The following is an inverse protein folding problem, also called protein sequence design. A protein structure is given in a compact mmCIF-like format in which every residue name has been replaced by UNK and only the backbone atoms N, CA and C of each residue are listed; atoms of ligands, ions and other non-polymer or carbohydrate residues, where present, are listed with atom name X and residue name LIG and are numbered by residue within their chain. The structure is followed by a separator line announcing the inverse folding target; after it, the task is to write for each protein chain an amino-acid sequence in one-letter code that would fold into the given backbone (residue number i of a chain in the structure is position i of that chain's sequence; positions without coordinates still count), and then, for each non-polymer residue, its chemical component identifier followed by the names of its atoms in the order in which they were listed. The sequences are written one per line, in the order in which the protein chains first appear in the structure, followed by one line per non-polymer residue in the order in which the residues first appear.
data_IF_126888184990
#
_entry.id   IF_126888184990
#
_cell.length_a   1.000
_cell.length_b   1.000
_cell.length_c   1.000
_cell.angle_alpha   90.00
_cell.angle_beta   90.00
_cell.angle_gamma   90.00
#
_symmetry.space_group_name_H-M   'P 1'
#
loop_
_entity.id
_entity.type
_entity.pdbx_description
1 polymer ?
#
# COMPACT_ATOMS: atom_id res chain seq x y z
N UNK A 1 20.03 -15.32 -40.46
CA UNK A 1 21.26 -15.28 -39.86
C UNK A 1 20.53 -16.17 -38.25
N UNK A 2 19.20 -16.14 -37.33
CA UNK A 2 18.81 -17.03 -36.70
C UNK A 2 18.85 -18.09 -37.00
N UNK A 3 18.52 -19.08 -38.55
CA UNK A 3 18.47 -20.65 -38.56
C UNK A 3 19.96 -20.67 -38.22
N UNK A 4 21.63 -20.51 -39.22
CA UNK A 4 22.54 -20.22 -39.00
C UNK A 4 22.81 -21.04 -37.79
N UNK A 5 22.89 -20.34 -36.65
CA UNK A 5 22.95 -20.33 -35.47
C UNK A 5 22.24 -21.55 -34.68
N UNK A 6 21.27 -21.42 -34.95
CA UNK A 6 20.28 -22.82 -34.60
C UNK A 6 21.42 -24.06 -35.04
N UNK A 7 21.77 -24.15 -36.34
CA UNK A 7 22.38 -25.27 -36.57
C UNK A 7 23.68 -25.38 -36.17
N UNK A 8 24.42 -24.04 -35.88
CA UNK A 8 25.77 -24.30 -35.45
C UNK A 8 25.10 -25.26 -33.64
N UNK A 9 23.78 -24.76 -33.22
CA UNK A 9 24.03 -26.08 -31.91
C UNK A 9 23.52 -27.18 -32.04
N UNK A 10 23.99 -27.59 -33.16
CA UNK A 10 23.08 -29.02 -33.62
C UNK A 10 21.59 -29.45 -33.56
N UNK A 11 20.93 -28.33 -33.37
CA UNK A 11 19.63 -28.25 -32.98
C UNK A 11 18.49 -28.94 -34.29
N UNK A 12 18.66 -29.87 -34.75
CA UNK A 12 18.27 -30.38 -36.51
C UNK A 12 16.71 -29.56 -36.95
N UNK A 13 15.99 -29.93 -35.45
CA UNK A 13 14.14 -29.34 -35.93
C UNK A 13 14.13 -28.28 -34.70
N UNK A 14 13.22 -27.14 -35.35
CA UNK A 14 13.04 -26.39 -34.49
C UNK A 14 11.55 -26.13 -34.44
N UNK A 15 10.52 -26.55 -33.57
CA UNK A 15 9.07 -26.09 -34.25
C UNK A 15 8.53 -25.27 -32.86
N UNK A 16 8.08 -23.92 -33.52
CA UNK A 16 7.68 -23.37 -32.61
C UNK A 16 6.19 -23.78 -31.52
N UNK A 17 6.65 -23.33 -30.05
CA UNK A 17 5.31 -24.15 -29.47
C UNK A 17 4.32 -22.57 -29.47
N UNK A 18 3.62 -22.69 -31.02
CA UNK A 18 2.69 -21.56 -31.30
C UNK A 18 1.21 -21.99 -30.32
N UNK A 19 0.51 -21.03 -29.99
CA UNK A 19 -1.02 -21.42 -30.09
C UNK A 19 -1.98 -21.68 -30.65
N UNK A 20 -2.82 -22.89 -30.50
CA UNK A 20 -3.85 -23.29 -31.79
C UNK A 20 -4.64 -21.86 -32.51
N UNK A 21 -4.51 -22.42 -33.44
CA UNK A 21 -4.70 -21.47 -34.70
C UNK A 21 -6.21 -21.56 -34.69
N UNK A 22 -7.26 -20.61 -34.81
CA UNK A 22 -8.82 -20.08 -35.26
C UNK A 22 -9.33 -21.85 -35.60
N UNK A 23 -8.37 -21.89 -36.89
CA UNK A 23 -8.85 -22.96 -38.02
C UNK A 23 -8.74 -24.32 -37.10
N UNK A 24 -7.49 -24.49 -36.76
CA UNK A 24 -6.94 -25.80 -36.12
C UNK A 24 -8.29 -26.17 -34.79
N UNK A 25 -8.57 -25.24 -33.89
CA UNK A 25 -9.41 -25.05 -33.42
C UNK A 25 -10.77 -25.30 -33.47
N UNK A 26 -11.01 -24.98 -34.23
CA UNK A 26 -12.41 -25.57 -35.28
C UNK A 26 -12.67 -27.01 -36.05
N UNK A 27 -11.02 -27.40 -36.25
CA UNK A 27 -11.04 -28.41 -36.95
C UNK A 27 -11.02 -29.69 -35.75
N UNK A 28 -9.77 -29.20 -34.39
CA UNK A 28 -10.30 -29.51 -33.24
C UNK A 28 -12.02 -30.43 -32.81
N UNK A 29 -12.71 -29.02 -32.68
CA UNK A 29 -13.94 -29.15 -32.12
C UNK A 29 -14.87 -29.59 -32.84
N UNK A 30 -14.72 -30.28 -33.83
CA UNK A 30 -14.86 -30.61 -35.39
C UNK A 30 -15.40 -32.11 -35.36
N UNK A 31 -14.38 -32.72 -34.82
CA UNK A 31 -13.74 -33.99 -34.69
C UNK A 31 -13.72 -34.59 -33.52
N UNK A 32 -14.57 -35.61 -32.91
CA UNK A 32 -14.78 -36.15 -32.05
C UNK A 32 -13.35 -37.20 -31.78
N UNK A 33 -12.56 -37.12 -30.68
CA UNK A 33 -12.03 -38.36 -30.01
C UNK A 33 -12.05 -39.52 -30.98
N UNK A 34 -11.22 -40.25 -31.18
CA UNK A 34 -11.17 -41.57 -31.44
C UNK A 34 -11.88 -42.69 -30.68
N UNK A 35 -12.84 -42.98 -30.30
CA UNK A 35 -13.69 -44.03 -29.32
C UNK A 35 -14.52 -43.50 -28.48
N UNK A 36 -14.99 -41.93 -28.83
CA UNK A 36 -15.74 -41.26 -27.89
C UNK A 36 -17.06 -41.20 -28.40
N UNK A 37 -18.93 -40.95 -27.85
CA UNK A 37 -19.71 -40.67 -28.48
C UNK A 37 -19.78 -39.60 -28.94
N UNK A 38 -20.11 -39.29 -30.05
CA UNK A 38 -20.26 -37.42 -30.08
C UNK A 38 -21.31 -36.67 -29.37
N UNK A 39 -22.42 -37.84 -29.10
CA UNK A 39 -23.48 -37.30 -28.18
C UNK A 39 -22.58 -36.02 -26.77
N UNK A 40 -21.81 -37.23 -26.67
CA UNK A 40 -21.01 -36.78 -24.70
C UNK A 40 -19.90 -35.69 -25.24
N UNK A 41 -19.59 -35.70 -26.71
CA UNK A 41 -18.22 -34.85 -27.11
C UNK A 41 -19.45 -33.49 -27.04
N UNK A 42 -20.21 -33.30 -27.70
CA UNK A 42 -21.20 -32.12 -28.04
C UNK A 42 -21.54 -31.51 -26.38
N UNK A 43 -21.78 -32.61 -25.48
CA UNK A 43 -22.15 -32.15 -24.26
C UNK A 43 -21.48 -31.52 -23.55
N UNK A 44 -20.01 -32.36 -23.67
CA UNK A 44 -18.09 -31.29 -23.00
C UNK A 44 -17.84 -30.23 -23.79
N UNK A 45 -18.43 -30.10 -24.94
CA UNK A 45 -18.59 -28.83 -25.62
C UNK A 45 -19.54 -27.89 -24.88
N UNK A 46 -20.47 -28.10 -24.55
CA UNK A 46 -21.61 -27.22 -24.19
C UNK A 46 -21.47 -26.69 -22.59
N UNK A 47 -21.01 -27.72 -21.50
CA UNK A 47 -20.83 -27.47 -20.38
C UNK A 47 -19.26 -27.13 -20.28
N UNK A 48 -18.64 -26.54 -21.13
CA UNK A 48 -17.36 -25.81 -21.08
C UNK A 48 -17.40 -24.51 -20.55
N UNK A 49 -16.95 -24.30 -18.98
CA UNK A 49 -17.27 -22.26 -18.23
C UNK A 49 -16.71 -22.02 -18.76
N UNK A 50 -15.97 -21.59 -19.60
CA UNK A 50 -15.15 -20.53 -20.81
C UNK A 50 -14.95 -21.12 -22.13
N UNK A 51 -15.40 -21.13 -22.93
CA UNK A 51 -15.12 -21.37 -24.37
C UNK A 51 -14.05 -20.84 -25.11
N UNK A 52 -13.64 -19.39 -24.92
CA UNK A 52 -12.48 -18.84 -24.78
C UNK A 52 -10.93 -19.41 -24.37
N UNK A 53 -11.06 -19.80 -23.39
CA UNK A 53 -9.89 -20.13 -22.24
C UNK A 53 -9.75 -21.36 -22.42
N UNK A 54 -10.68 -21.92 -22.05
CA UNK A 54 -10.81 -23.81 -21.92
C UNK A 54 -11.13 -24.57 -23.24
N UNK A 55 -10.63 -25.98 -23.19
CA UNK A 55 -11.09 -26.41 -24.37
C UNK A 55 -11.33 -28.11 -23.60
N UNK A 56 -12.63 -28.85 -24.12
CA UNK A 56 -13.00 -30.09 -24.09
C UNK A 56 -11.45 -31.01 -24.46
N UNK A 57 -10.95 -31.89 -23.42
CA UNK A 57 -10.48 -32.89 -23.56
C UNK A 57 -10.60 -34.00 -22.96
N UNK A 58 -10.61 -35.20 -23.72
CA UNK A 58 -11.12 -36.11 -23.00
C UNK A 58 -10.25 -36.99 -22.12
N UNK A 59 -11.16 -37.62 -21.26
CA UNK A 59 -9.94 -38.69 -20.44
C UNK A 59 -10.51 -40.23 -20.05
N UNK A 60 -9.63 -40.75 -20.48
CA UNK A 60 -10.06 -42.21 -20.49
C UNK A 60 -9.18 -43.43 -19.37
N UNK A 61 -9.90 -43.80 -18.52
CA UNK A 61 -9.31 -44.39 -17.80
C UNK A 61 -8.44 -44.00 -16.62
N UNK A 62 -7.89 -45.21 -15.77
CA UNK A 62 -7.66 -43.96 -14.44
C UNK A 62 -6.13 -43.44 -14.93
N UNK A 63 -5.18 -44.20 -15.78
CA UNK A 63 -3.64 -43.67 -16.36
C UNK A 63 -4.10 -42.19 -16.33
N UNK A 64 -5.06 -41.69 -17.43
CA UNK A 64 -5.31 -40.27 -18.05
C UNK A 64 -5.54 -39.30 -16.60
N UNK A 65 -5.95 -39.74 -15.62
CA UNK A 65 -6.77 -39.29 -14.54
C UNK A 65 -5.48 -39.08 -13.49
N UNK A 66 -4.96 -39.82 -13.13
CA UNK A 66 -3.50 -39.85 -12.98
C UNK A 66 -2.51 -39.24 -13.60
N UNK A 67 -2.35 -38.80 -14.58
CA UNK A 67 -1.38 -37.81 -15.01
C UNK A 67 -1.91 -36.38 -15.01
N UNK A 68 -3.21 -36.06 -15.50
CA UNK A 68 -3.64 -35.23 -14.71
C UNK A 68 -3.70 -34.40 -13.21
N UNK A 69 -3.64 -35.84 -12.07
CA UNK A 69 -3.39 -35.49 -10.88
C UNK A 69 -1.92 -34.94 -10.81
N UNK A 70 -1.38 -35.76 -11.76
CA UNK A 70 0.48 -34.79 -10.87
C UNK A 70 0.48 -33.82 -11.59
N UNK A 71 0.03 -33.35 -13.15
CA UNK A 71 -0.16 -32.11 -13.48
C UNK A 71 -0.73 -30.86 -12.36
N UNK A 72 -1.41 -31.04 -12.23
CA UNK A 72 -2.09 -30.38 -10.73
C UNK A 72 -1.38 -30.47 -9.77
N UNK A 73 -0.48 -31.54 -9.16
CA UNK A 73 0.21 -31.06 -8.32
C UNK A 73 1.39 -30.53 -8.46
N UNK A 74 2.23 -30.51 -9.79
CA UNK A 74 3.13 -29.75 -10.67
C UNK A 74 3.19 -28.45 -10.59
N UNK A 75 1.54 -27.85 -11.23
CA UNK A 75 1.52 -26.79 -11.46
C UNK A 75 0.69 -25.75 -10.24
N UNK A 76 0.23 -26.73 -9.22
CA UNK A 76 0.26 -25.86 -7.44
C UNK A 76 1.73 -25.79 -6.92
N UNK A 77 2.76 -26.12 -6.50
CA UNK A 77 3.56 -26.61 -6.77
C UNK A 77 4.63 -25.08 -6.88
N UNK A 78 4.27 -24.73 -8.47
CA UNK A 78 4.49 -23.84 -9.02
C UNK A 78 4.09 -22.76 -8.64
N UNK A 79 2.31 -22.27 -8.68
CA UNK A 79 1.57 -21.33 -8.29
C UNK A 79 2.11 -21.08 -6.38
N UNK A 80 2.49 -21.95 -6.00
CA UNK A 80 3.19 -21.77 -4.24
C UNK A 80 3.86 -20.69 -4.36
N UNK A 81 5.60 -21.13 -5.32
CA UNK A 81 6.31 -20.72 -5.32
C UNK A 81 6.21 -19.30 -5.73
N UNK A 82 5.60 -19.02 -6.99
CA UNK A 82 5.15 -17.88 -6.91
C UNK A 82 4.67 -16.99 -5.99
N UNK A 83 3.25 -17.67 -4.95
CA UNK A 83 2.95 -16.96 -4.01
C UNK A 83 4.07 -16.36 -2.98
N UNK A 84 4.77 -17.66 -2.72
CA UNK A 84 6.19 -17.22 -1.84
C UNK A 84 6.76 -16.14 -2.33
N UNK A 85 7.31 -15.77 -3.82
CA UNK A 85 8.42 -15.06 -4.00
C UNK A 85 7.66 -13.42 -3.91
N UNK A 86 6.21 -13.53 -3.80
CA UNK A 86 5.38 -12.28 -4.39
C UNK A 86 5.41 -11.68 -2.45
N UNK A 87 5.20 -12.67 -1.65
CA UNK A 87 5.45 -12.52 -0.59
C UNK A 87 6.82 -11.97 -0.03
N UNK A 88 7.76 -12.86 -0.16
CA UNK A 88 8.91 -11.82 0.08
C UNK A 88 9.37 -10.80 -0.50
N UNK A 89 9.22 -10.06 -1.88
CA UNK A 89 8.76 -9.30 -2.51
C UNK A 89 8.29 -8.38 -1.84
N UNK A 90 6.69 -8.43 -1.22
CA UNK A 90 5.98 -7.74 -0.46
C UNK A 90 6.70 -7.24 1.28
N UNK A 91 7.49 -8.21 1.70
CA UNK A 91 8.12 -8.28 3.30
C UNK A 91 9.30 -7.37 2.51
N UNK A 92 10.01 -7.07 1.64
CA UNK A 92 11.16 -6.55 1.51
C UNK A 92 11.24 -5.10 1.34
N UNK A 93 9.16 -5.14 0.43
CA UNK A 93 8.60 -3.05 0.19
C UNK A 93 8.44 -3.11 1.45
N UNK A 94 7.65 -3.72 2.24
CA UNK A 94 7.49 -2.71 3.71
C UNK A 94 8.80 -2.66 4.64
N UNK A 95 9.73 -3.74 4.56
CA UNK A 95 11.51 -3.30 5.21
C UNK A 95 11.92 -1.96 4.57
N UNK A 96 11.55 -1.87 3.47
CA UNK A 96 12.29 -0.30 2.62
C UNK A 96 11.52 1.00 3.16
N UNK A 97 10.69 0.62 3.11
CA UNK A 97 9.48 1.68 3.68
C UNK A 97 9.36 1.97 4.79
N UNK A 98 10.11 0.88 6.32
CA UNK A 98 10.28 1.29 7.10
C UNK A 98 11.63 2.16 7.25
N UNK A 99 12.70 2.15 6.66
CA UNK A 99 13.54 2.43 6.37
C UNK A 99 13.36 3.63 6.00
N UNK A 100 12.94 4.13 4.87
CA UNK A 100 12.70 5.27 4.35
C UNK A 100 12.37 6.25 5.60
N UNK A 101 11.37 5.64 5.88
CA UNK A 101 10.14 6.62 7.11
C UNK A 101 10.98 7.31 7.95
N UNK A 102 12.05 6.08 8.45
CA UNK A 102 13.19 6.47 9.62
C UNK A 102 14.00 7.77 8.60
N UNK A 103 14.21 7.06 7.51
CA UNK A 103 15.35 8.70 6.94
C UNK A 103 14.34 9.52 6.54
N UNK A 104 13.16 9.84 6.24
CA UNK A 104 12.36 11.33 6.38
C UNK A 104 12.38 11.54 6.97
N UNK A 105 12.02 11.10 8.91
CA UNK A 105 12.29 11.80 10.01
C UNK A 105 13.42 12.29 10.47
N UNK A 106 14.49 11.91 9.77
CA UNK A 106 15.80 12.13 10.05
C UNK A 106 15.93 13.57 9.24
N UNK A 107 16.16 13.60 7.76
CA UNK A 107 15.85 14.30 6.98
C UNK A 107 15.20 15.92 7.67
N UNK A 108 13.48 15.22 7.94
CA UNK A 108 12.59 16.59 9.08
C UNK A 108 13.78 17.15 9.98
N UNK A 109 14.44 16.21 10.55
CA UNK A 109 14.99 16.64 11.68
C UNK A 109 16.31 17.67 11.04
N UNK A 110 16.80 17.50 10.18
CA UNK A 110 17.95 18.40 9.66
C UNK A 110 17.20 20.02 9.02
N UNK A 111 16.17 19.56 8.99
CA UNK A 111 15.45 20.74 8.03
C UNK A 111 14.99 21.73 8.96
N UNK A 112 14.70 21.13 10.00
CA UNK A 112 14.76 22.16 11.27
C UNK A 112 16.10 22.42 11.87
N UNK A 113 16.34 21.94 11.72
CA UNK A 113 17.75 22.68 12.31
C UNK A 113 18.42 23.21 11.26
N UNK A 114 18.76 23.24 10.05
CA UNK A 114 19.22 24.13 8.98
C UNK A 114 18.15 25.37 9.73
N UNK A 115 17.25 25.23 8.98
CA UNK A 115 15.82 26.51 9.13
C UNK A 115 16.93 27.36 10.28
N UNK A 116 16.50 26.97 11.59
CA UNK A 116 16.83 27.27 12.60
C UNK A 116 18.21 27.97 12.80
N UNK A 117 19.28 27.36 12.08
CA UNK A 117 20.37 28.14 12.04
C UNK A 117 20.51 29.11 11.04
N UNK A 118 19.79 29.18 9.91
CA UNK A 118 19.94 29.70 8.77
C UNK A 118 19.09 31.14 9.19
N UNK A 119 17.78 31.14 10.32
CA UNK A 119 16.92 32.27 11.53
C UNK A 119 18.25 33.06 11.84
N UNK A 120 18.74 32.43 12.68
CA UNK A 120 19.88 33.04 13.66
C UNK A 120 21.11 33.47 12.73
N UNK A 121 21.36 33.19 12.20
CA UNK A 121 22.64 33.80 11.01
C UNK A 121 21.46 35.20 10.04
N UNK A 122 20.07 35.27 9.62
CA UNK A 122 19.72 36.26 9.25
C UNK A 122 19.74 37.22 10.38
N UNK A 123 18.98 36.93 11.43
CA UNK A 123 19.48 37.93 12.91
C UNK A 123 20.32 38.71 12.98
N UNK A 124 21.63 37.83 13.05
CA UNK A 124 23.15 38.37 13.49
C UNK A 124 23.45 39.25 11.98
N UNK A 125 22.85 38.80 10.92
CA UNK A 125 23.44 39.87 9.66
C UNK A 125 22.26 41.29 10.07
N UNK A 126 21.00 40.62 10.11
CA UNK A 126 20.25 41.88 10.20
C UNK A 126 20.52 42.67 11.57
N UNK A 127 20.78 42.70 12.00
CA UNK A 127 21.52 43.38 13.59
C UNK A 127 23.09 43.80 13.10
N UNK A 128 23.77 43.63 12.48
CA UNK A 128 24.78 43.83 12.34
C UNK A 128 24.88 44.63 10.77
N UNK A 129 23.77 45.07 10.25
CA UNK A 129 23.95 45.68 9.46
C UNK A 129 23.01 46.86 9.39
N UNK A 130 21.99 46.88 10.42
CA UNK A 130 21.35 47.81 10.98
C UNK A 130 21.54 48.73 12.40
N UNK A 131 23.07 47.87 12.45
CA UNK A 131 23.40 49.01 13.49
C UNK A 131 23.73 50.52 13.75
N UNK A 132 22.95 51.05 14.33
CA UNK A 132 22.94 52.97 14.31
C UNK A 132 21.97 53.47 13.20
N UNK A 133 21.03 52.77 12.88
CA UNK A 133 20.15 52.73 12.06
C UNK A 133 19.00 53.08 12.72
N UNK A 134 17.65 54.55 12.85
CA UNK A 134 16.76 54.21 14.21
C UNK A 134 15.81 52.74 13.38
N UNK A 135 15.15 52.36 14.73
CA UNK A 135 13.86 51.42 14.88
C UNK A 135 13.02 52.14 13.60
N UNK A 136 12.68 50.77 12.59
CA UNK A 136 12.05 51.16 11.49
C UNK A 136 10.06 50.70 11.65
N UNK A 137 9.37 51.20 11.12
CA UNK A 137 8.00 51.30 11.44
C UNK A 137 7.64 48.84 11.52
N UNK A 138 8.13 48.81 10.44
CA UNK A 138 8.18 47.24 10.64
C UNK A 138 9.00 46.05 11.68
N UNK A 139 10.18 46.89 12.06
CA UNK A 139 10.74 46.53 13.11
C UNK A 139 9.87 46.52 14.67
N UNK A 140 9.10 47.32 14.72
CA UNK A 140 8.32 48.22 16.00
C UNK A 140 6.83 46.83 15.60
N UNK A 141 6.36 46.91 14.80
CA UNK A 141 5.38 46.09 14.37
C UNK A 141 5.58 44.62 14.76
N UNK A 142 6.92 43.71 14.12
CA UNK A 142 7.35 42.62 14.53
C UNK A 142 7.75 42.33 16.03
N UNK A 143 8.54 43.02 16.66
CA UNK A 143 8.50 43.64 18.37
C UNK A 143 7.22 43.13 19.00
N UNK A 144 6.40 43.86 18.52
CA UNK A 144 5.04 43.84 19.18
C UNK A 144 4.00 42.56 19.14
N UNK A 145 4.33 42.04 17.84
CA UNK A 145 4.08 40.25 17.60
C UNK A 145 4.43 39.56 18.51
N UNK A 146 5.87 39.50 18.64
CA UNK A 146 6.75 38.63 19.30
C UNK A 146 6.47 38.75 21.03
N UNK A 147 6.55 40.33 21.40
CA UNK A 147 5.72 40.23 22.89
C UNK A 147 4.80 39.87 23.00
N UNK A 148 4.01 39.41 22.29
CA UNK A 148 2.25 39.07 22.20
C UNK A 148 2.58 37.86 22.80
N UNK A 149 3.03 36.68 21.12
CA UNK A 149 3.54 35.39 21.61
C UNK A 149 4.15 34.95 22.73
N UNK A 150 5.24 35.87 23.30
CA UNK A 150 5.90 35.65 24.53
C UNK A 150 5.11 35.75 25.71
N UNK A 151 4.22 36.67 25.38
CA UNK A 151 3.04 36.73 26.91
C UNK A 151 2.21 35.85 26.58
N UNK A 152 1.37 34.97 25.70
CA UNK A 152 0.71 33.87 25.29
C UNK A 152 1.31 32.72 25.99
N UNK A 153 2.75 32.52 25.62
CA UNK A 153 3.76 31.83 26.39
C UNK A 153 3.57 31.61 27.38
N UNK A 154 4.18 32.59 27.97
CA UNK A 154 4.27 32.87 29.75
C UNK A 154 3.14 32.58 30.48
N UNK A 155 1.91 32.64 30.25
CA UNK A 155 0.54 32.82 30.57
C UNK A 155 0.69 32.03 31.14
N UNK A 156 0.80 31.37 32.26
CA UNK A 156 0.92 30.39 33.56
C UNK A 156 -0.34 29.40 33.23
N UNK A 157 -1.79 30.17 33.00
CA UNK A 157 -2.68 29.28 32.91
C UNK A 157 -3.55 29.01 31.20
N UNK A 158 -2.29 29.55 30.68
CA UNK A 158 -2.86 29.30 29.10
C UNK A 158 -2.32 27.87 28.55
N UNK A 159 -1.05 27.64 28.20
CA UNK A 159 -0.59 26.38 27.61
C UNK A 159 0.26 25.64 28.17
N UNK A 160 1.00 26.23 28.96
CA UNK A 160 1.77 25.34 30.38
C UNK A 160 0.99 24.64 31.44
N UNK A 161 0.08 25.63 31.98
CA UNK A 161 -0.89 24.83 32.53
C UNK A 161 -1.90 23.61 32.11
N UNK A 162 -2.31 23.75 31.18
CA UNK A 162 -3.09 22.50 30.30
C UNK A 162 -1.87 22.15 29.82
N UNK A 163 -1.06 21.97 29.39
CA UNK A 163 -0.14 20.68 29.21
C UNK A 163 0.23 20.06 30.38
N UNK A 164 0.46 20.51 31.35
CA UNK A 164 1.10 20.09 33.16
C UNK A 164 -0.74 19.24 33.43
N UNK A 165 -1.63 19.69 33.15
CA UNK A 165 -3.27 19.53 33.67
C UNK A 165 -3.29 18.10 32.70
N UNK A 166 -3.02 17.89 31.35
CA UNK A 166 -3.06 17.20 30.57
C UNK A 166 -2.29 16.06 31.00
N UNK A 167 -0.95 16.38 31.09
CA UNK A 167 0.09 15.43 31.35
C UNK A 167 -0.51 14.68 32.24
N UNK A 168 -0.86 15.30 33.52
CA UNK A 168 -1.44 15.10 34.86
C UNK A 168 -2.45 13.72 34.93
N UNK A 169 -4.03 14.15 33.79
CA UNK A 169 -4.82 13.47 33.57
C UNK A 169 -4.32 12.26 32.87
N UNK A 170 -3.77 12.53 31.92
CA UNK A 170 -2.61 11.23 30.87
C UNK A 170 -2.18 10.23 31.79
N UNK A 171 -1.54 10.82 33.24
CA UNK A 171 -0.46 9.99 34.39
C UNK A 171 -1.35 8.95 35.01
N UNK A 172 -2.57 9.95 35.27
CA UNK A 172 -3.61 9.70 36.28
C UNK A 172 -4.26 8.53 35.79
N UNK A 173 -4.56 8.51 34.33
CA UNK A 173 -5.20 7.51 34.08
C UNK A 173 -4.61 6.18 33.45
N UNK A 174 -3.06 6.63 33.15
CA UNK A 174 -2.29 5.45 33.20
C UNK A 174 -1.82 4.98 34.24
N UNK A 175 -1.88 5.82 35.30
CA UNK A 175 -1.56 5.14 36.56
C UNK A 175 -3.17 4.07 37.00
N UNK A 176 -4.05 4.63 36.98
CA UNK A 176 -5.60 4.03 37.10
C UNK A 176 -5.11 2.42 36.06
N UNK A 177 -5.17 2.93 35.06
CA UNK A 177 -4.83 1.58 34.26
C UNK A 177 -3.52 0.68 34.82
N UNK A 178 -2.97 0.75 35.58
CA UNK A 178 -1.24 0.27 35.52
C UNK A 178 -2.18 -0.56 37.32
N UNK A 179 -2.75 0.48 38.05
CA UNK A 179 -3.16 -0.26 39.81
C UNK A 179 -4.27 -1.49 38.74
N UNK A 180 -5.28 -1.30 37.98
CA UNK A 180 -6.09 -2.72 37.45
C UNK A 180 -5.40 -3.90 37.25
N UNK A 181 -4.21 -3.35 36.86
CA UNK A 181 -3.41 -5.10 36.78
C UNK A 181 -3.11 -5.88 37.82
N UNK A 182 -3.93 -5.78 38.98
CA UNK A 182 -3.94 -6.65 39.95
C UNK A 182 -5.28 -7.26 41.39
N UNK A 183 -6.50 -6.62 40.05
CA UNK A 183 -7.98 -6.87 41.06
C UNK A 183 -8.79 -7.34 39.47
N UNK A 184 -9.12 -8.82 39.17
CA UNK A 184 -9.50 -8.83 38.17
C UNK A 184 -11.12 -8.39 37.70
N UNK A 185 -10.72 -7.10 37.07
CA UNK A 185 -11.83 -6.48 36.01
C UNK A 185 -11.72 -7.18 34.96
N UNK A 186 -12.59 -7.61 34.51
CA UNK A 186 -13.00 -8.91 32.61
C UNK A 186 -12.45 -7.48 31.91
N UNK A 187 -10.89 -7.55 31.47
CA UNK A 187 -10.90 -7.31 30.19
C UNK A 187 -11.81 -7.54 28.94
N UNK A 188 -12.81 -7.00 28.78
CA UNK A 188 -14.05 -7.79 27.59
C UNK A 188 -13.13 -8.21 26.74
N UNK A 189 -12.72 -9.41 26.35
CA UNK A 189 -12.36 -9.97 25.74
C UNK A 189 -13.46 -10.28 25.00
N UNK A 190 -13.42 -9.77 23.92
CA UNK A 190 -14.24 -9.44 22.76
C UNK A 190 -13.77 -11.01 21.98
N UNK A 191 -15.20 -11.58 21.32
CA UNK A 191 -14.83 -13.35 20.81
C UNK A 191 -14.05 -12.55 19.66
N UNK A 192 -13.04 -13.62 19.26
CA UNK A 192 -12.40 -13.45 18.20
C UNK A 192 -12.88 -13.17 16.86
N UNK A 193 -14.06 -13.84 16.95
CA UNK A 193 -15.20 -13.51 16.04
C UNK A 193 -15.85 -12.10 15.67
N UNK A 194 -15.80 -11.47 16.49
CA UNK A 194 -16.32 -10.57 17.00
C UNK A 194 -14.99 -9.22 16.43
N UNK A 195 -14.11 -9.95 16.86
CA UNK A 195 -12.70 -8.71 16.61
C UNK A 195 -12.53 -9.07 14.87
N UNK A 196 -12.91 -9.76 14.38
CA UNK A 196 -12.74 -10.45 13.05
C UNK A 196 -13.39 -9.16 11.89
N UNK A 197 -15.20 -9.50 12.59
CA UNK A 197 -16.59 -8.96 12.06
C UNK A 197 -15.52 -7.14 11.97
N UNK A 198 -15.09 -7.00 13.57
CA UNK A 198 -14.93 -5.36 13.85
C UNK A 198 -13.49 -5.01 13.01
N UNK A 199 -12.92 -5.46 12.53
CA UNK A 199 -11.66 -5.55 11.78
C UNK A 199 -11.86 -5.35 10.31
N UNK A 200 -13.38 -6.06 9.45
CA UNK A 200 -13.33 -5.99 8.27
C UNK A 200 -14.00 -4.47 8.47
N UNK A 201 -14.90 -4.07 9.60
CA UNK A 201 -16.12 -2.81 9.50
C UNK A 201 -14.73 -1.39 9.14
N UNK A 202 -13.94 -1.93 10.53
CA UNK A 202 -12.82 -0.87 9.94
C UNK A 202 -12.01 -0.49 8.77
N UNK A 203 -11.71 -1.24 8.66
CA UNK A 203 -10.90 -1.65 6.90
C UNK A 203 -12.09 -0.78 5.81
N UNK A 204 -13.17 -1.32 5.76
CA UNK A 204 -14.35 -0.76 4.64
C UNK A 204 -14.24 0.88 4.94
N UNK A 205 -14.46 0.97 6.20
CA UNK A 205 -14.46 2.48 7.19
C UNK A 205 -13.49 3.35 6.54
N UNK A 206 -12.43 2.85 6.84
CA UNK A 206 -11.25 3.27 6.54
C UNK A 206 -10.58 3.66 4.68
N UNK A 207 -11.40 2.63 4.04
CA UNK A 207 -11.19 2.25 2.73
C UNK A 207 -12.43 4.02 2.07
N UNK A 208 -13.63 3.91 3.24
CA UNK A 208 -14.49 4.61 2.77
C UNK A 208 -14.14 6.80 2.99
N UNK A 209 -13.06 6.48 4.22
CA UNK A 209 -13.33 7.62 4.22
C UNK A 209 -11.60 8.31 3.22
N UNK A 210 -10.71 6.98 3.11
CA UNK A 210 -9.66 6.86 1.97
C UNK A 210 -10.12 8.22 0.64
N UNK A 211 -11.12 7.64 0.03
CA UNK A 211 -11.83 8.22 -1.13
C UNK A 211 -12.53 9.39 -0.45
N UNK A 212 -13.30 9.50 -0.14
CA UNK A 212 -13.61 10.60 0.59
C UNK A 212 -12.64 12.11 1.13
N UNK A 213 -11.23 11.43 1.65
CA UNK A 213 -10.67 12.25 1.58
C UNK A 213 -9.87 12.74 0.29
N UNK A 214 -9.67 11.69 -0.79
CA UNK A 214 -9.66 12.17 -1.84
C UNK A 214 -10.33 12.88 -2.99
N UNK A 215 -11.16 12.50 -2.62
CA UNK A 215 -12.18 13.72 -3.48
C UNK A 215 -12.14 15.40 -2.70
N UNK A 216 -11.98 15.30 -1.23
CA UNK A 216 -12.55 16.04 -1.04
C UNK A 216 -10.86 17.33 -1.30
N UNK A 217 -9.67 16.77 -1.19
CA UNK A 217 -8.69 16.92 -1.90
C UNK A 217 -8.61 17.29 -3.47
N UNK A 218 -8.76 16.64 -3.90
CA UNK A 218 -8.92 17.11 -5.84
C UNK A 218 -10.69 17.88 -5.72
N UNK A 219 -11.12 18.38 -4.71
CA UNK A 219 -11.98 19.32 -4.84
C UNK A 219 -11.56 21.18 -4.47
N UNK A 220 -10.62 20.82 -3.36
CA UNK A 220 -9.67 21.22 -2.87
C UNK A 220 -9.08 21.78 -4.43
N UNK A 221 -8.09 20.95 -5.00
CA UNK A 221 -7.22 21.54 -6.18
C UNK A 221 -7.79 22.16 -6.90
N UNK A 222 -9.17 21.35 -7.27
CA UNK A 222 -9.80 22.41 -8.45
C UNK A 222 -10.24 23.70 -7.99
N UNK A 223 -10.79 24.07 -6.72
CA UNK A 223 -10.98 25.13 -6.18
C UNK A 223 -9.88 26.29 -6.16
N UNK A 224 -8.66 25.48 -5.87
CA UNK A 224 -7.43 26.72 -6.10
C UNK A 224 -7.49 26.78 -7.31
N UNK A 225 -7.45 25.83 -8.63
CA UNK A 225 -6.98 26.53 -9.92
C UNK A 225 -8.04 27.43 -10.22
N UNK A 226 -9.49 27.82 -9.86
CA UNK A 226 -10.50 28.49 -10.38
C UNK A 226 -9.96 29.83 -9.47
N UNK A 227 -9.60 29.54 -8.22
CA UNK A 227 -9.15 30.74 -7.82
C UNK A 227 -7.92 31.81 -8.63
N UNK A 228 -6.98 31.10 -8.98
CA UNK A 228 -5.81 31.04 -9.61
C UNK A 228 -6.08 31.61 -11.15
N UNK A 229 -7.19 31.26 -11.37
CA UNK A 229 -7.93 31.51 -12.91
C UNK A 229 -8.21 32.67 -13.16
N UNK A 230 -8.81 33.50 -12.07
CA UNK A 230 -9.66 34.93 -11.99
C UNK A 230 -8.70 35.82 -11.60
#
# INVERSE_FOLDING_TARGET
QHRQTINNLCIENATPLVALTESQLKEYLERPPRGLDPVIWSQGKRDNPDPMKYLPVPLVGFQELQARFKAQETESTLLQGQIDRIAEDVCSVQSRQATLNDQLAECNRKQKQMAHRVLQLLVRQECARKRGVPIDGNEEQLRIRLENLQSQLMAPTQYMGKVNELLSQMSAQGGVSSSSANGGTERAQLSSETEGDVKEFLSWQQDGISEVAAILKDDMNTFEAMIKSK
#
